data_IF_133519282198
#
_entry.id   IF_133519282198
#
_cell.length_a   1.000
_cell.length_b   1.000
_cell.length_c   1.000
_cell.angle_alpha   90.00
_cell.angle_beta   90.00
_cell.angle_gamma   90.00
#
_symmetry.space_group_name_H-M   'P 1'
#
loop_
_entity.id
_entity.type
_entity.pdbx_description
1 polymer ?
#
# COMPACT_ATOMS: atom_id res chain seq x y z
N UNK A 1 -6.92 -13.77 -9.00
CA UNK A 1 -5.23 -14.05 -8.47
C UNK A 1 -5.36 -12.80 -7.67
N UNK A 2 -5.84 -13.00 -6.48
CA UNK A 2 -6.06 -11.46 -5.30
C UNK A 2 -4.43 -10.94 -4.67
N UNK A 3 -4.26 -9.68 -4.74
CA UNK A 3 -3.56 -9.14 -4.19
C UNK A 3 -2.94 -9.59 -2.96
N UNK A 4 -1.71 -9.45 -2.53
CA UNK A 4 -1.28 -9.69 -0.70
C UNK A 4 -1.19 -8.40 -0.40
N UNK A 5 -1.23 -8.47 1.13
CA UNK A 5 -1.23 -7.17 1.88
C UNK A 5 0.24 -6.54 1.68
N UNK A 6 0.63 -5.30 1.27
CA UNK A 6 2.15 -4.78 1.29
C UNK A 6 2.81 -5.11 0.05
N UNK A 7 1.92 -6.20 -0.99
CA UNK A 7 2.66 -6.41 -2.43
C UNK A 7 2.78 -4.82 -3.29
N UNK A 8 4.22 -5.08 -3.65
CA UNK A 8 4.57 -3.89 -4.99
C UNK A 8 4.23 -4.29 -6.09
N UNK A 9 3.83 -3.37 -7.00
CA UNK A 9 3.39 -3.82 -8.33
C UNK A 9 3.66 -2.74 -9.12
N UNK A 10 4.14 -3.00 -10.56
CA UNK A 10 4.13 -1.47 -11.64
C UNK A 10 2.34 -1.35 -11.80
N UNK A 11 2.00 -0.15 -12.14
CA UNK A 11 0.88 0.16 -12.23
C UNK A 11 1.02 1.46 -13.95
N UNK A 12 0.38 1.33 -14.44
CA UNK A 12 0.06 2.04 -15.46
C UNK A 12 -0.78 3.79 -15.72
N UNK A 13 -1.26 3.62 -14.89
CA UNK A 13 -2.13 4.59 -13.97
C UNK A 13 -1.51 5.56 -13.73
N UNK A 14 -1.86 6.71 -13.33
CA UNK A 14 -1.54 7.87 -12.60
C UNK A 14 -2.51 8.26 -11.44
N UNK A 15 -2.54 7.58 -10.61
CA UNK A 15 -3.83 7.36 -9.35
C UNK A 15 -3.06 6.14 -8.71
N UNK A 16 -3.52 5.95 -7.20
CA UNK A 16 -3.64 4.84 -6.98
C UNK A 16 -4.43 4.34 -6.31
N UNK A 17 -4.94 2.87 -7.23
CA UNK A 17 -6.07 1.92 -7.30
C UNK A 17 -6.91 2.11 -5.86
N UNK A 18 -8.23 1.60 -5.25
CA UNK A 18 -8.82 1.43 -4.21
C UNK A 18 -7.94 0.32 -3.47
N UNK A 19 -7.75 0.58 -1.99
CA UNK A 19 -6.87 -0.41 -1.88
C UNK A 19 -5.48 0.09 -1.60
N UNK A 20 -4.86 0.55 -2.51
CA UNK A 20 -3.71 0.98 -2.79
C UNK A 20 -2.65 2.39 -2.18
N UNK A 21 -1.49 2.37 -2.45
CA UNK A 21 -1.27 3.46 -2.17
C UNK A 21 0.13 3.51 -3.28
N UNK A 22 0.58 5.03 -3.36
CA UNK A 22 1.75 5.43 -4.14
C UNK A 22 3.19 4.85 -3.30
N UNK A 23 4.01 4.02 -4.47
CA UNK A 23 5.59 3.88 -3.42
C UNK A 23 6.40 5.25 -3.52
N UNK A 24 6.11 6.39 -2.88
CA UNK A 24 6.56 7.63 -3.26
C UNK A 24 7.62 8.66 -1.92
N UNK A 25 7.26 7.25 -0.79
CA UNK A 25 7.84 8.14 0.43
C UNK A 25 7.16 9.05 1.45
N UNK A 26 5.33 8.91 0.91
CA UNK A 26 4.37 9.39 1.94
C UNK A 26 4.27 9.14 3.38
N UNK A 27 4.09 10.02 3.93
CA UNK A 27 3.40 9.46 5.72
C UNK A 27 2.00 8.66 5.60
N UNK A 28 2.43 7.39 5.98
CA UNK A 28 1.07 6.61 6.51
C UNK A 28 0.70 7.14 8.00
N UNK A 29 -0.32 6.68 8.32
CA UNK A 29 -0.89 6.78 9.49
C UNK A 29 -1.50 5.11 9.94
N UNK A 30 0.12 4.89 11.35
CA UNK A 30 -0.31 3.31 11.39
C UNK A 30 -2.08 3.13 12.12
N UNK A 31 -2.56 4.09 12.96
CA UNK A 31 -3.84 3.72 13.24
C UNK A 31 -4.59 3.08 12.48
N UNK A 32 -4.66 3.52 11.34
CA UNK A 32 -5.52 3.58 9.78
C UNK A 32 -4.89 2.13 8.86
N UNK A 33 -3.69 1.85 9.22
CA UNK A 33 -3.00 0.99 9.09
C UNK A 33 -2.05 -0.54 8.98
N UNK A 34 -2.65 -0.73 10.48
CA UNK A 34 -2.12 -1.35 11.46
C UNK A 34 -1.92 -3.03 10.56
N UNK A 35 -2.40 -3.61 10.17
CA UNK A 35 -2.36 -4.70 9.50
C UNK A 35 -1.17 -5.08 8.69
N UNK A 36 -0.92 -3.40 7.92
CA UNK A 36 0.06 -3.26 6.75
C UNK A 36 1.63 -2.84 7.86
N UNK A 37 1.50 -2.11 8.73
CA UNK A 37 2.50 -2.14 9.67
C UNK A 37 3.08 -3.52 10.28
N UNK A 38 2.05 -4.26 10.67
CA UNK A 38 2.35 -5.49 11.54
C UNK A 38 3.31 -7.05 10.26
N UNK A 39 3.05 -6.16 9.11
CA UNK A 39 4.45 -7.05 8.40
C UNK A 39 5.08 -6.29 8.02
N UNK A 40 5.22 -4.69 7.69
CA UNK A 40 6.48 -4.38 7.22
C UNK A 40 7.45 -3.39 8.50
N UNK A 41 6.97 -3.93 9.92
CA UNK A 41 7.98 -3.86 10.89
C UNK A 41 8.09 -2.23 11.14
#
# INVERSE_FOLDING_TARGET
MDPFLGQIMLFAGNFAPRGWALCDGQLLAIASNTALFSILG
#
